data_IF_629930041771
#
_entry.id   IF_629930041771
#
_cell.length_a   1.000
_cell.length_b   1.000
_cell.length_c   1.000
_cell.angle_alpha   90.00
_cell.angle_beta   90.00
_cell.angle_gamma   90.00
#
_symmetry.space_group_name_H-M   'P 1'
#
loop_
_entity.id
_entity.type
_entity.pdbx_description
1 polymer ?
#
# COMPACT_ATOMS: atom_id res chain seq x y z
N UNK A 1 25.04 -59.50 66.18
CA UNK A 1 26.25 -59.26 64.93
C UNK A 1 26.35 -57.76 64.39
N UNK A 2 26.98 -56.92 65.20
CA UNK A 2 28.28 -55.73 65.01
C UNK A 2 27.65 -55.30 63.22
N UNK A 3 27.00 -53.65 63.86
CA UNK A 3 26.68 -52.55 62.97
C UNK A 3 27.20 -52.20 61.30
N UNK A 4 27.20 -51.88 60.24
CA UNK A 4 27.99 -50.62 59.58
C UNK A 4 27.07 -50.29 58.48
N UNK A 5 27.20 -49.21 58.64
CA UNK A 5 26.62 -47.90 57.40
C UNK A 5 27.24 -47.61 56.39
N UNK A 6 26.22 -46.97 55.28
CA UNK A 6 26.79 -46.01 53.84
C UNK A 6 25.57 -46.42 53.22
N UNK A 7 24.97 -46.25 52.74
CA UNK A 7 24.77 -44.88 51.93
C UNK A 7 23.81 -45.17 50.17
N UNK A 8 23.12 -44.80 49.52
CA UNK A 8 22.74 -44.22 48.71
C UNK A 8 21.65 -45.46 47.92
N UNK A 9 20.03 -45.12 48.34
CA UNK A 9 19.71 -44.39 47.17
C UNK A 9 18.26 -43.67 48.17
N UNK A 10 17.61 -42.78 47.95
CA UNK A 10 17.44 -41.68 46.78
C UNK A 10 16.97 -42.13 45.47
N UNK A 11 16.14 -41.87 45.29
CA UNK A 11 15.53 -40.76 44.41
C UNK A 11 14.28 -40.57 44.33
N UNK A 12 13.02 -39.42 45.33
CA UNK A 12 12.03 -38.70 44.44
C UNK A 12 10.80 -39.35 43.64
N UNK A 13 9.49 -39.43 44.57
CA UNK A 13 8.57 -38.84 44.09
C UNK A 13 7.83 -37.22 44.17
N UNK A 14 8.76 -36.58 42.89
CA UNK A 14 8.34 -35.65 42.84
C UNK A 14 7.14 -34.82 42.09
N UNK A 15 5.99 -34.72 42.11
CA UNK A 15 5.24 -34.01 41.53
C UNK A 15 5.44 -33.28 40.31
N UNK A 16 5.01 -34.16 38.89
CA UNK A 16 5.15 -33.55 37.72
C UNK A 16 4.19 -32.26 37.93
N UNK A 17 4.05 -31.13 38.34
CA UNK A 17 3.96 -29.70 37.87
C UNK A 17 4.78 -29.25 36.55
N UNK A 18 4.71 -29.95 35.52
CA UNK A 18 4.94 -29.32 34.38
C UNK A 18 5.31 -27.49 34.39
N UNK A 19 5.80 -27.02 33.99
CA UNK A 19 5.94 -25.32 34.37
C UNK A 19 4.97 -25.05 33.28
N UNK A 20 3.35 -24.91 33.44
CA UNK A 20 2.55 -23.77 32.81
C UNK A 20 3.71 -22.97 32.07
N UNK A 21 4.75 -22.46 32.05
CA UNK A 21 5.70 -21.18 31.95
C UNK A 21 6.37 -21.53 30.63
N UNK A 22 6.56 -21.22 29.23
CA UNK A 22 7.39 -21.31 28.13
C UNK A 22 6.59 -22.03 27.48
N UNK A 23 5.23 -21.77 27.18
CA UNK A 23 4.89 -22.09 25.12
C UNK A 23 4.12 -21.02 25.22
N UNK A 24 4.62 -19.89 25.28
CA UNK A 24 4.32 -18.41 24.94
C UNK A 24 5.02 -18.62 23.66
N UNK A 25 3.53 -18.93 22.82
CA UNK A 25 4.09 -19.32 20.93
C UNK A 25 4.52 -17.60 20.89
N UNK A 26 5.97 -18.04 20.16
CA UNK A 26 6.36 -17.05 19.81
C UNK A 26 6.04 -16.85 18.26
N UNK A 27 4.75 -15.92 18.30
CA UNK A 27 4.37 -15.67 17.12
C UNK A 27 5.36 -14.12 17.17
N UNK A 28 5.75 -14.19 16.11
CA UNK A 28 6.32 -12.90 15.92
C UNK A 28 5.29 -11.66 15.98
N UNK A 29 5.54 -10.55 16.88
CA UNK A 29 5.11 -9.68 16.67
C UNK A 29 5.01 -8.80 15.81
N UNK A 30 3.56 -8.92 15.00
CA UNK A 30 3.56 -8.34 13.86
C UNK A 30 4.00 -6.53 13.71
N UNK A 31 4.64 -6.08 12.69
CA UNK A 31 4.74 -4.61 12.22
C UNK A 31 3.65 -4.21 12.24
N UNK A 32 3.84 -2.52 12.15
CA UNK A 32 2.61 -1.85 12.19
C UNK A 32 2.95 -0.73 10.88
N UNK A 33 2.21 -0.23 10.03
CA UNK A 33 2.10 0.30 9.45
C UNK A 33 0.55 1.08 9.59
N UNK A 34 1.13 2.51 9.60
CA UNK A 34 -0.17 3.87 9.81
C UNK A 34 -0.41 4.44 8.27
N UNK A 35 -1.75 3.97 8.02
CA UNK A 35 -1.98 4.49 6.77
C UNK A 35 -3.15 5.74 7.44
N UNK A 36 -2.87 7.00 6.30
CA UNK A 36 -3.86 7.57 6.20
C UNK A 36 -4.35 7.76 5.07
N UNK A 37 -6.09 7.72 5.54
CA UNK A 37 -7.05 7.94 4.22
C UNK A 37 -7.33 9.42 3.72
N UNK A 38 -8.07 9.36 2.72
CA UNK A 38 -9.33 10.21 2.67
C UNK A 38 -10.18 10.67 3.22
N UNK A 39 -10.92 8.90 3.12
CA UNK A 39 -12.07 8.89 3.79
C UNK A 39 -12.52 8.50 5.03
N UNK A 40 -13.74 8.63 5.85
CA UNK A 40 -13.77 7.77 7.08
C UNK A 40 -14.08 6.51 6.79
N UNK A 41 -14.11 5.53 7.70
CA UNK A 41 -14.55 4.12 7.87
C UNK A 41 -14.01 3.02 6.68
N UNK A 42 -13.36 3.41 6.10
CA UNK A 42 -12.86 1.91 4.95
C UNK A 42 -12.46 1.05 5.73
N UNK A 43 -11.78 0.84 6.68
CA UNK A 43 -11.26 -0.23 7.20
C UNK A 43 -9.51 -0.46 6.77
N UNK A 44 -9.38 -1.91 7.51
CA UNK A 44 -7.92 -2.33 6.58
C UNK A 44 -8.36 -2.38 4.96
N UNK A 45 -6.91 -1.89 4.43
CA UNK A 45 -7.48 -2.51 3.12
C UNK A 45 -7.23 -3.77 2.64
N UNK A 46 -8.49 -4.77 1.88
CA UNK A 46 -8.22 -6.12 1.68
C UNK A 46 -7.31 -6.87 0.82
N UNK A 47 -6.79 -5.99 0.01
CA UNK A 47 -5.06 -6.23 -0.69
C UNK A 47 -3.80 -5.88 0.57
N UNK A 48 -4.39 -5.49 1.20
CA UNK A 48 -3.28 -5.57 2.67
C UNK A 48 -2.96 -6.88 3.44
N UNK A 49 -4.62 -7.02 3.54
CA UNK A 49 -4.54 -7.79 4.29
C UNK A 49 -4.07 -9.42 3.48
N UNK A 50 -4.42 -9.23 2.13
CA UNK A 50 -4.03 -10.33 1.61
C UNK A 50 -2.74 -11.06 1.17
N UNK A 51 -2.05 -9.57 1.17
CA UNK A 51 -0.59 -9.91 0.62
C UNK A 51 0.61 -9.64 2.01
N UNK A 52 0.00 -9.21 3.08
CA UNK A 52 0.71 -8.49 4.22
C UNK A 52 0.38 -9.35 5.90
N UNK A 53 -0.74 -9.57 5.70
CA UNK A 53 -1.87 -9.66 6.91
C UNK A 53 -1.37 -10.40 8.19
N UNK A 54 -0.26 -11.55 7.71
CA UNK A 54 0.45 -12.22 8.93
C UNK A 54 1.46 -11.66 9.56
N UNK A 55 2.15 -10.65 8.88
CA UNK A 55 3.35 -10.08 9.02
C UNK A 55 3.17 -8.35 9.21
N UNK A 56 2.03 -7.87 8.79
CA UNK A 56 1.74 -6.41 9.00
C UNK A 56 0.43 -6.35 9.97
N UNK A 57 0.52 -5.57 10.98
CA UNK A 57 -0.89 -5.02 11.99
C UNK A 57 -1.01 -3.75 10.90
N UNK A 58 -2.25 -3.16 10.32
CA UNK A 58 -2.25 -1.85 9.58
C UNK A 58 -3.23 -1.01 10.54
N UNK A 59 -2.91 0.16 10.82
CA UNK A 59 -3.33 1.04 12.03
C UNK A 59 -3.92 2.31 11.27
N UNK A 60 -4.79 2.49 11.27
CA UNK A 60 -5.50 3.38 9.96
C UNK A 60 -6.26 5.17 11.17
N UNK A 61 -5.84 5.84 10.09
CA UNK A 61 -6.43 7.18 10.72
C UNK A 61 -7.16 7.99 9.67
N UNK A 62 -8.26 8.92 9.47
CA UNK A 62 -8.19 9.66 8.50
C UNK A 62 -8.53 11.33 8.28
N UNK A 63 -8.28 11.69 7.19
CA UNK A 63 -8.60 13.21 6.88
C UNK A 63 -10.14 13.66 7.10
N UNK A 64 -11.02 12.88 6.81
CA UNK A 64 -12.52 13.25 6.40
C UNK A 64 -12.58 13.91 5.06
N UNK A 65 -12.39 13.79 3.99
CA UNK A 65 -12.40 14.71 2.82
C UNK A 65 -13.28 14.21 2.37
N UNK A 66 -14.13 15.83 2.27
CA UNK A 66 -15.73 15.31 1.91
C UNK A 66 -15.59 15.71 0.08
N UNK A 67 -14.92 16.15 -0.35
CA UNK A 67 -14.61 16.43 -1.85
C UNK A 67 -13.41 16.10 -2.92
N UNK A 68 -13.76 15.72 -3.64
CA UNK A 68 -12.33 15.00 -4.79
C UNK A 68 -12.05 16.33 -5.72
N UNK A 69 -12.22 17.40 -5.02
CA UNK A 69 -11.64 18.70 -5.50
C UNK A 69 -10.16 19.26 -5.49
N UNK A 70 -9.84 20.36 -5.86
CA UNK A 70 -8.61 21.08 -5.14
C UNK A 70 -9.09 21.81 -4.11
N UNK A 71 -9.77 22.15 -3.93
CA UNK A 71 -10.77 23.21 -2.18
C UNK A 71 -10.72 22.21 -1.43
N UNK A 72 -11.70 20.76 -1.60
CA UNK A 72 -11.66 19.62 -1.06
C UNK A 72 -10.75 18.97 -0.42
N UNK A 73 -9.14 18.88 -1.03
CA UNK A 73 -7.74 18.10 -0.86
C UNK A 73 -7.19 19.26 0.31
N UNK A 74 -7.33 20.52 -0.26
CA UNK A 74 -6.78 21.62 0.74
C UNK A 74 -6.97 22.14 1.82
N UNK A 75 -8.43 21.59 2.10
CA UNK A 75 -9.02 21.73 3.03
C UNK A 75 -8.26 20.55 4.51
N UNK A 76 -7.84 19.58 4.04
CA UNK A 76 -7.91 18.05 4.54
C UNK A 76 -6.25 17.91 4.82
N UNK A 77 -4.93 18.82 4.11
CA UNK A 77 -3.74 18.38 3.99
C UNK A 77 -3.32 18.75 5.46
N UNK A 78 -4.00 20.22 5.94
CA UNK A 78 -3.37 20.02 7.48
C UNK A 78 -3.72 19.53 8.13
N UNK A 79 -4.13 18.74 8.28
CA UNK A 79 -5.08 17.57 9.45
C UNK A 79 -3.86 16.80 9.30
N UNK A 80 -2.75 16.41 8.08
CA UNK A 80 -2.20 15.53 8.20
C UNK A 80 -1.08 15.12 9.05
N UNK A 81 -0.07 15.46 9.70
CA UNK A 81 0.94 16.03 10.62
C UNK A 81 0.03 15.19 11.86
N UNK A 82 -0.93 16.07 12.32
CA UNK A 82 -2.00 15.23 13.50
C UNK A 82 -2.80 13.77 13.29
N UNK A 83 -3.24 13.35 12.27
CA UNK A 83 -3.15 11.94 12.06
C UNK A 83 -1.87 11.21 12.23
N UNK A 84 -0.65 11.60 11.73
CA UNK A 84 0.40 10.87 11.84
C UNK A 84 0.97 10.83 13.16
N UNK A 85 0.67 11.88 14.00
CA UNK A 85 1.19 11.95 15.17
C UNK A 85 0.22 10.94 16.21
N UNK A 86 -0.90 10.90 15.61
CA UNK A 86 -2.25 9.70 16.52
C UNK A 86 -1.49 8.39 16.29
N UNK A 87 -1.05 7.95 15.01
CA UNK A 87 -0.63 6.73 14.44
C UNK A 87 0.45 6.17 14.87
N UNK A 88 1.41 7.17 15.21
CA UNK A 88 2.86 6.94 15.79
C UNK A 88 2.86 7.01 17.14
N UNK A 89 1.44 7.38 18.28
CA UNK A 89 1.31 7.27 18.86
C UNK A 89 0.68 5.97 19.73
N UNK A 90 0.06 5.45 18.24
CA UNK A 90 -0.72 3.85 18.43
C UNK A 90 0.53 2.81 18.01
N UNK A 91 1.55 3.42 17.98
CA UNK A 91 2.90 2.51 17.83
C UNK A 91 2.75 1.81 16.09
N UNK A 92 3.04 3.51 15.43
CA UNK A 92 3.21 2.80 13.74
C UNK A 92 4.88 2.45 13.54
N UNK A 93 5.22 2.63 12.84
CA UNK A 93 6.50 1.99 12.79
C UNK A 93 7.49 3.01 11.70
N UNK A 94 6.27 2.84 10.54
CA UNK A 94 6.50 3.52 9.41
C UNK A 94 4.59 4.41 8.88
N UNK A 95 4.71 5.60 8.11
CA UNK A 95 3.18 6.27 7.60
C UNK A 95 3.28 6.14 6.02
N UNK A 96 2.23 5.66 5.76
CA UNK A 96 1.95 6.11 3.91
C UNK A 96 0.42 6.72 4.25
N UNK A 97 0.97 8.16 3.56
CA UNK A 97 -0.15 8.88 3.29
C UNK A 97 -0.97 8.00 1.89
N UNK A 98 -2.30 7.54 1.99
CA UNK A 98 -2.96 6.97 1.13
C UNK A 98 -4.02 8.20 0.15
N UNK A 99 -4.50 7.64 -1.13
CA UNK A 99 -5.41 8.26 -1.86
C UNK A 99 -4.33 9.06 -3.02
N UNK A 100 -4.18 8.75 -4.12
CA UNK A 100 -3.13 9.11 -5.20
C UNK A 100 -3.39 10.37 -5.80
N UNK A 101 -4.66 10.68 -5.87
CA UNK A 101 -5.38 12.19 -6.62
C UNK A 101 -4.84 13.34 -5.11
N UNK A 102 -5.17 12.65 -4.02
CA UNK A 102 -4.85 13.65 -2.70
C UNK A 102 -3.30 13.87 -2.65
N UNK A 103 -2.43 12.99 -3.28
CA UNK A 103 -1.55 13.28 -2.77
C UNK A 103 -0.44 13.71 -4.15
N UNK A 104 -1.03 13.83 -5.43
CA UNK A 104 -0.50 14.14 -6.71
C UNK A 104 -1.00 15.47 -7.24
N UNK A 105 -2.67 16.04 -6.58
CA UNK A 105 -3.27 17.10 -7.02
C UNK A 105 -2.77 18.70 -7.78
N UNK A 106 -1.39 18.88 -7.00
CA UNK A 106 -0.24 20.30 -7.30
C UNK A 106 0.86 19.34 -7.78
N UNK A 107 0.99 18.30 -7.71
CA UNK A 107 2.32 17.97 -8.62
C UNK A 107 3.48 17.42 -7.48
N UNK A 108 4.54 17.42 -7.75
CA UNK A 108 5.87 16.52 -7.03
C UNK A 108 6.24 17.37 -6.23
N UNK A 109 6.36 18.59 -6.10
CA UNK A 109 6.96 19.30 -5.00
C UNK A 109 5.85 19.34 -3.84
N UNK A 110 4.58 19.73 -4.16
CA UNK A 110 3.41 19.56 -3.07
C UNK A 110 3.56 17.72 -2.15
N UNK A 111 3.41 16.98 -3.02
CA UNK A 111 3.93 15.87 -2.74
C UNK A 111 5.08 15.11 -2.36
N UNK A 112 6.13 15.87 -2.06
CA UNK A 112 7.48 15.70 -1.05
C UNK A 112 7.14 16.70 0.28
N UNK A 113 6.58 17.68 0.48
CA UNK A 113 5.55 18.42 1.04
C UNK A 113 5.01 17.52 2.35
N UNK A 114 3.75 16.80 1.49
CA UNK A 114 2.95 15.99 2.45
C UNK A 114 4.24 14.63 2.78
N UNK A 115 5.12 14.37 2.54
CA UNK A 115 5.74 13.29 3.15
C UNK A 115 7.16 14.27 4.38
N UNK A 116 7.43 15.41 3.85
CA UNK A 116 8.13 16.31 4.74
C UNK A 116 7.62 16.47 6.07
N UNK A 117 5.93 16.79 5.83
CA UNK A 117 4.97 16.99 7.19
C UNK A 117 5.12 15.79 8.25
N UNK A 118 4.62 14.78 7.29
CA UNK A 118 5.08 13.56 8.38
C UNK A 118 5.80 13.17 9.00
N UNK A 119 7.17 12.68 8.14
CA UNK A 119 8.49 13.12 8.87
C UNK A 119 8.84 14.32 9.68
N UNK A 120 8.42 15.39 9.53
CA UNK A 120 8.99 16.23 10.31
C UNK A 120 7.72 15.96 11.64
N UNK A 121 6.95 15.51 11.65
CA UNK A 121 5.82 15.72 13.12
C UNK A 121 5.97 14.29 13.75
N UNK A 122 6.60 12.86 13.12
CA UNK A 122 6.48 11.66 14.08
C UNK A 122 8.32 11.51 14.08
N UNK A 123 9.28 12.11 13.10
CA UNK A 123 10.33 11.03 13.24
C UNK A 123 10.50 10.02 12.45
N UNK A 124 9.19 9.18 12.13
CA UNK A 124 9.06 8.43 11.30
C UNK A 124 9.34 7.90 10.03
N UNK A 125 9.80 6.62 8.88
CA UNK A 125 9.89 6.87 7.53
C UNK A 125 8.13 7.20 7.13
N UNK A 126 7.92 7.72 6.13
CA UNK A 126 6.72 7.77 5.44
C UNK A 126 7.33 8.33 3.83
N UNK A 127 5.72 7.70 3.46
CA UNK A 127 5.88 8.01 1.99
C UNK A 127 4.23 8.47 1.58
N UNK A 128 3.80 8.53 0.69
CA UNK A 128 2.84 8.31 -0.01
C UNK A 128 2.48 7.42 -1.16
N UNK A 129 0.82 7.30 -1.41
CA UNK A 129 0.61 6.92 -2.78
C UNK A 129 0.82 7.52 -3.97
N UNK A 130 1.23 8.02 -4.34
CA UNK A 130 1.45 8.57 -5.38
C UNK A 130 3.16 8.33 -5.62
N UNK A 131 3.86 8.59 -4.43
CA UNK A 131 5.65 8.00 -4.59
C UNK A 131 5.00 6.54 -4.83
N UNK A 132 4.46 5.89 -4.51
CA UNK A 132 4.18 4.13 -4.79
C UNK A 132 4.40 3.85 -6.21
N UNK A 133 3.57 4.92 -6.92
CA UNK A 133 3.66 4.54 -8.81
C UNK A 133 4.66 4.72 -9.26
N UNK A 134 5.21 5.95 -8.73
CA UNK A 134 6.58 6.34 -9.05
C UNK A 134 7.64 5.55 -9.18
N UNK A 135 8.08 4.85 -7.71
CA UNK A 135 8.71 3.80 -7.00
C UNK A 135 8.56 3.19 -8.43
N UNK A 136 7.01 1.99 -8.33
CA UNK A 136 6.82 0.93 -8.78
C UNK A 136 7.40 1.42 -10.05
N UNK A 137 6.85 2.15 -10.96
CA UNK A 137 6.94 2.42 -12.50
C UNK A 137 8.58 2.45 -12.86
N UNK A 138 10.05 2.87 -11.78
CA UNK A 138 11.19 3.03 -11.86
C UNK A 138 11.61 2.04 -11.53
N UNK A 139 10.74 1.06 -10.85
CA UNK A 139 11.51 -0.84 -10.29
C UNK A 139 11.22 -1.74 -11.45
N UNK A 140 9.98 -1.38 -12.50
CA UNK A 140 9.98 -2.03 -13.86
C UNK A 140 11.09 -1.39 -15.11
N UNK A 141 11.70 -0.71 -14.56
CA UNK A 141 12.47 0.19 -15.95
C UNK A 141 11.46 1.00 -16.98
N UNK A 142 10.37 1.40 -16.57
CA UNK A 142 9.42 1.93 -17.43
C UNK A 142 9.97 3.97 -17.96
N UNK A 143 9.85 3.91 -18.83
CA UNK A 143 9.44 5.41 -19.37
C UNK A 143 8.49 5.94 -19.83
N UNK A 144 8.25 5.42 -21.10
CA UNK A 144 6.85 5.69 -21.72
C UNK A 144 5.85 4.80 -20.78
N UNK A 145 4.23 5.73 -19.93
CA UNK A 145 3.38 4.70 -19.40
C UNK A 145 1.83 4.94 -20.06
N UNK A 146 1.63 3.79 -20.51
CA UNK A 146 -0.17 4.33 -20.50
C UNK A 146 -0.78 3.97 -19.46
N UNK A 147 -1.89 5.20 -19.29
CA UNK A 147 -2.87 5.40 -17.90
C UNK A 147 -4.28 4.43 -18.04
N UNK A 148 -4.56 4.11 -17.25
CA UNK A 148 -6.06 3.48 -16.99
C UNK A 148 -6.18 3.91 -15.84
N UNK A 149 -7.44 4.81 -15.84
CA UNK A 149 -7.89 5.42 -14.61
C UNK A 149 -8.88 5.17 -14.12
N UNK A 150 -9.44 5.77 -13.18
CA UNK A 150 -11.40 5.83 -12.85
C UNK A 150 -11.30 7.43 -12.78
N UNK A 151 -10.42 7.97 -13.30
CA UNK A 151 -10.86 9.77 -13.08
C UNK A 151 -11.65 10.27 -14.36
N UNK A 152 -11.64 11.75 -13.98
CA UNK A 152 -12.23 12.37 -15.08
C UNK A 152 -11.12 13.24 -15.69
N UNK A 153 -11.14 13.95 -16.38
CA UNK A 153 -10.01 14.49 -17.70
C UNK A 153 -8.82 15.47 -16.80
N UNK A 154 -10.05 16.27 -15.94
CA UNK A 154 -9.47 17.37 -14.95
C UNK A 154 -8.64 16.10 -14.41
N UNK A 155 -8.70 15.17 -13.47
CA UNK A 155 -7.76 14.52 -12.45
C UNK A 155 -6.84 14.09 -13.34
N UNK A 156 -7.22 13.67 -14.55
CA UNK A 156 -5.78 12.99 -15.48
C UNK A 156 -4.82 13.74 -16.07
N UNK A 157 -5.40 15.13 -16.52
CA UNK A 157 -4.46 16.39 -16.93
C UNK A 157 -3.17 16.54 -15.77
N UNK A 158 -4.15 16.38 -14.27
CA UNK A 158 -2.77 16.43 -13.10
C UNK A 158 -2.34 15.45 -13.02
N UNK A 159 -2.60 14.08 -12.94
CA UNK A 159 -1.89 13.00 -13.26
C UNK A 159 -0.52 12.74 -14.04
N UNK A 160 -1.06 13.21 -15.59
CA UNK A 160 0.34 12.99 -16.79
C UNK A 160 0.89 14.51 -16.14
N UNK A 161 -0.06 15.55 -15.75
CA UNK A 161 1.99 16.62 -15.20
C UNK A 161 2.78 16.01 -14.15
N UNK A 162 2.34 15.37 -13.18
CA UNK A 162 3.19 14.45 -12.38
C UNK A 162 4.05 13.77 -12.70
N UNK A 163 3.48 12.69 -13.54
CA UNK A 163 4.58 11.59 -13.85
C UNK A 163 5.25 12.40 -15.15
N UNK A 164 4.95 13.67 -15.61
CA UNK A 164 5.86 14.26 -16.72
C UNK A 164 6.79 15.18 -15.69
N UNK A 165 7.04 15.27 -14.44
CA UNK A 165 7.91 16.21 -13.45
C UNK A 165 8.96 15.08 -12.98
N UNK A 166 8.42 13.72 -13.06
CA UNK A 166 9.35 12.77 -12.80
C UNK A 166 9.57 11.47 -13.78
N UNK A 167 9.71 12.65 -14.92
CA UNK A 167 10.77 12.58 -16.37
C UNK A 167 9.83 11.22 -16.62
N UNK A 168 8.52 10.83 -16.56
CA UNK A 168 7.66 9.43 -17.29
C UNK A 168 6.97 10.57 -18.87
N UNK A 169 6.78 9.65 -19.90
CA UNK A 169 6.10 10.10 -21.08
C UNK A 169 4.74 9.00 -21.09
N UNK A 170 3.51 10.14 -20.98
CA UNK A 170 2.23 9.51 -20.64
C UNK A 170 1.85 9.24 -22.21
N UNK A 171 1.86 8.05 -22.79
CA UNK A 171 1.96 7.78 -24.26
C UNK A 171 0.25 7.50 -24.56
N UNK A 172 -0.30 7.07 -23.83
CA UNK A 172 -2.19 7.33 -23.45
C UNK A 172 -2.60 7.01 -22.01
N UNK A 173 -3.85 8.00 -22.23
CA UNK A 173 -4.58 7.93 -20.48
C UNK A 173 -5.90 7.67 -21.31
N UNK A 174 -6.50 6.62 -20.24
CA UNK A 174 -8.24 6.44 -20.72
C UNK A 174 -8.60 6.83 -19.05
N UNK A 175 -9.52 7.74 -18.51
CA UNK A 175 -10.50 6.99 -17.49
C UNK A 175 -12.01 6.49 -17.61
N UNK A 176 -12.43 5.76 -16.85
CA UNK A 176 -13.61 4.68 -16.46
C UNK A 176 -14.65 5.72 -17.05
N UNK A 177 -14.47 6.94 -16.98
CA UNK A 177 -15.39 8.06 -17.13
C UNK A 177 -16.54 8.03 -15.85
N UNK A 178 -16.05 7.36 -14.59
CA UNK A 178 -17.08 7.06 -13.07
C UNK A 178 -16.79 8.31 -12.60
N UNK A 179 -17.96 9.02 -12.37
CA UNK A 179 -17.80 10.29 -11.84
C UNK A 179 -18.42 10.17 -10.29
N UNK A 180 -19.22 8.76 -9.80
CA UNK A 180 -19.62 8.54 -8.39
C UNK A 180 -18.36 7.43 -8.11
N UNK A 181 -18.44 7.63 -6.52
CA UNK A 181 -17.36 6.54 -6.05
C UNK A 181 -18.69 4.76 -6.08
N UNK A 182 -19.97 5.02 -5.65
CA UNK A 182 -20.95 4.03 -5.83
C UNK A 182 -20.85 2.67 -6.78
N UNK A 183 -20.31 3.63 -8.36
CA UNK A 183 -20.22 3.02 -9.06
C UNK A 183 -19.04 2.16 -9.66
N UNK A 184 -17.91 2.80 -8.89
CA UNK A 184 -16.55 2.22 -8.63
C UNK A 184 -16.75 0.69 -7.97
N UNK A 185 -17.61 0.65 -6.81
CA UNK A 185 -17.88 -0.72 -6.60
C UNK A 185 -18.18 -1.65 -7.07
N UNK A 186 -19.37 -1.20 -8.40
CA UNK A 186 -19.76 -2.36 -8.74
C UNK A 186 -18.83 -2.60 -10.33
N UNK A 187 -17.67 -2.73 -10.45
CA UNK A 187 -16.57 -2.31 -11.17
C UNK A 187 -16.18 -4.37 -11.26
N UNK A 188 -15.99 -5.10 -11.96
CA UNK A 188 -15.71 -6.23 -11.64
C UNK A 188 -14.56 -6.80 -12.40
N UNK A 189 -13.66 -7.48 -12.25
CA UNK A 189 -12.37 -7.49 -11.93
C UNK A 189 -11.95 -8.18 -13.68
N UNK A 190 -13.25 -8.56 -14.29
CA UNK A 190 -13.22 -8.64 -15.89
C UNK A 190 -13.74 -7.84 -16.81
N UNK A 191 -14.29 -6.56 -15.91
CA UNK A 191 -14.48 -5.24 -16.50
C UNK A 191 -13.26 -4.70 -16.59
N UNK A 192 -12.47 -4.39 -15.27
CA UNK A 192 -11.21 -3.66 -15.24
C UNK A 192 -10.20 -4.20 -16.11
N UNK A 193 -9.78 -5.75 -16.28
CA UNK A 193 -8.97 -6.33 -17.28
C UNK A 193 -9.31 -6.25 -18.45
N UNK A 194 -10.32 -5.97 -18.63
CA UNK A 194 -10.85 -5.70 -20.21
C UNK A 194 -10.56 -4.25 -20.64
N UNK A 195 -11.02 -3.24 -19.89
CA UNK A 195 -10.53 -2.03 -19.71
C UNK A 195 -8.89 -1.72 -19.93
N UNK A 196 -8.18 -2.32 -18.97
CA UNK A 196 -6.47 -2.05 -18.81
C UNK A 196 -6.31 -2.19 -20.29
N UNK A 197 -6.82 -4.05 -20.92
CA UNK A 197 -5.80 -4.34 -22.79
C UNK A 197 -6.60 -3.60 -23.20
N UNK A 198 -7.56 -2.90 -23.44
CA UNK A 198 -8.38 -1.80 -24.36
C UNK A 198 -7.41 -0.91 -24.26
N UNK A 199 -6.71 0.02 -23.08
CA UNK A 199 -6.38 0.91 -23.00
C UNK A 199 -4.65 0.63 -23.56
N UNK A 200 -3.89 -0.05 -23.10
CA UNK A 200 -2.27 -0.79 -23.49
C UNK A 200 -2.79 -0.79 -24.99
N UNK A 201 -4.12 -1.86 -25.33
CA UNK A 201 -3.74 -1.78 -27.13
C UNK A 201 -3.45 -0.36 -27.64
N UNK A 202 -4.07 0.56 -27.39
CA UNK A 202 -3.66 2.14 -27.95
C UNK A 202 -2.63 2.82 -28.17
N UNK A 203 -1.10 1.95 -27.11
CA UNK A 203 -0.38 2.60 -26.98
C UNK A 203 0.46 1.60 -27.54
N UNK A 204 1.38 1.41 -28.63
CA UNK A 204 2.22 0.95 -29.26
C UNK A 204 3.87 0.85 -28.78
N UNK A 205 4.18 1.73 -27.35
CA UNK A 205 5.71 2.21 -27.03
C UNK A 205 5.71 2.23 -25.71
N UNK A 206 4.58 1.52 -25.11
CA UNK A 206 4.33 1.77 -23.90
C UNK A 206 5.31 0.26 -22.95
N UNK A 207 6.25 1.57 -21.92
CA UNK A 207 6.89 -0.29 -21.13
C UNK A 207 6.29 -0.50 -19.84
N UNK A 208 4.96 0.27 -19.27
CA UNK A 208 4.50 -0.58 -18.31
C UNK A 208 3.02 0.09 -18.66
N UNK A 209 1.45 -0.31 -17.96
CA UNK A 209 1.03 -0.02 -17.28
C UNK A 209 0.66 0.68 -15.72
N UNK A 210 0.29 1.86 -15.69
CA UNK A 210 -0.60 2.56 -14.64
C UNK A 210 -1.66 2.36 -14.24
N UNK A 211 -2.22 1.53 -13.38
CA UNK A 211 -3.42 1.56 -12.78
C UNK A 211 -3.79 2.13 -11.77
N UNK A 212 -4.47 3.87 -11.86
CA UNK A 212 -4.66 4.58 -11.34
C UNK A 212 -6.05 4.58 -10.75
N UNK A 213 -6.42 3.87 -9.34
CA UNK A 213 -7.29 4.76 -8.50
C UNK A 213 -7.34 3.99 -7.04
N UNK A 214 -7.79 4.99 -6.09
CA UNK A 214 -6.84 4.14 -4.73
C UNK A 214 -8.30 3.31 -3.89
N UNK A 215 -9.73 3.80 -5.25
CA UNK A 215 -11.31 2.84 -4.72
C UNK A 215 -11.16 1.89 -5.59
N UNK A 216 -10.36 0.96 -6.45
CA UNK A 216 -10.36 0.26 -6.82
C UNK A 216 -9.79 -0.98 -6.41
N UNK A 217 -10.66 -2.25 -6.26
CA UNK A 217 -9.77 -3.39 -5.54
C UNK A 217 -8.75 -3.65 -6.74
N UNK A 218 -7.56 -3.81 -7.20
CA UNK A 218 -6.54 -3.94 -8.17
C UNK A 218 -5.66 -5.28 -8.11
N UNK A 219 -5.58 -5.96 -6.78
CA UNK A 219 -4.65 -6.63 -6.77
C UNK A 219 -4.88 -8.33 -7.51
N UNK A 220 -5.98 -8.45 -7.59
CA UNK A 220 -6.47 -9.49 -8.56
C UNK A 220 -6.18 -9.94 -10.01
N UNK A 221 -6.38 -8.55 -10.56
CA UNK A 221 -6.06 -8.45 -12.21
C UNK A 221 -5.07 -7.85 -12.23
N UNK A 222 -3.62 -7.80 -11.55
CA UNK A 222 -2.37 -7.10 -11.82
C UNK A 222 -1.66 -8.49 -12.84
N UNK A 223 -1.35 -9.14 -12.93
CA UNK A 223 -0.74 -10.45 -13.32
C UNK A 223 -1.61 -10.81 -14.54
N UNK A 224 -3.45 -10.94 -14.25
CA UNK A 224 -4.26 -11.37 -15.52
C UNK A 224 -3.71 -9.95 -16.46
N UNK A 225 -3.65 -8.81 -16.86
CA UNK A 225 -3.17 -7.33 -17.16
C UNK A 225 -1.63 -7.47 -17.77
N UNK A 226 -0.85 -7.63 -17.07
CA UNK A 226 0.28 -8.41 -17.14
C UNK A 226 0.55 -8.99 -18.56
N UNK A 227 -0.32 -10.38 -18.39
CA UNK A 227 -0.28 -11.46 -19.44
C UNK A 227 -1.03 -11.59 -20.25
N UNK A 228 -2.02 -10.35 -20.44
CA UNK A 228 -2.37 -9.90 -21.90
C UNK A 228 -1.97 -8.71 -22.65
N UNK A 229 -1.20 -8.01 -21.69
CA UNK A 229 -0.77 -6.77 -22.46
C UNK A 229 0.90 -6.91 -22.76
N UNK A 230 0.92 -8.03 -22.03
CA UNK A 230 2.81 -8.25 -22.13
C UNK A 230 3.43 -6.71 -21.38
N UNK A 231 2.64 -6.04 -20.59
CA UNK A 231 3.23 -4.83 -19.90
C UNK A 231 3.22 -5.22 -18.17
N UNK A 232 4.27 -4.88 -17.31
CA UNK A 232 4.16 -4.77 -15.76
C UNK A 232 3.29 -3.94 -15.81
N UNK A 233 2.34 -4.30 -14.43
CA UNK A 233 1.43 -3.29 -13.94
C UNK A 233 1.56 -2.81 -12.65
N UNK A 234 1.68 -1.72 -12.58
CA UNK A 234 1.59 -0.79 -11.32
C UNK A 234 0.28 0.19 -11.34
N UNK A 235 0.22 -0.32 -9.78
CA UNK A 235 -1.38 0.32 -8.90
C UNK A 235 -1.83 0.49 -8.04
N UNK A 236 -2.47 1.81 -7.54
CA UNK A 236 -2.52 2.30 -6.28
C UNK A 236 -2.67 1.76 -5.47
N UNK A 237 -3.23 0.87 -4.63
CA UNK A 237 -3.49 0.32 -3.43
C UNK A 237 -2.33 -0.62 -2.95
N UNK A 238 -2.17 -1.93 -3.51
CA UNK A 238 -1.26 -2.92 -3.93
C UNK A 238 0.42 -2.60 -3.69
N UNK A 239 0.62 -1.33 -4.61
CA UNK A 239 2.04 -0.74 -4.52
C UNK A 239 2.14 0.34 -3.80
N UNK A 240 1.33 1.11 -3.05
CA UNK A 240 1.35 1.67 -1.51
C UNK A 240 1.92 0.69 -0.21
N UNK A 241 1.15 -0.34 -0.62
CA UNK A 241 1.02 -1.60 0.44
C UNK A 241 2.62 -2.36 0.67
N UNK A 242 3.11 -2.17 -0.72
CA UNK A 242 4.23 -2.78 -1.22
C UNK A 242 5.34 -1.66 -0.74
N UNK A 243 5.31 -0.55 -0.96
CA UNK A 243 6.19 0.44 -0.28
C UNK A 243 6.19 0.87 1.15
N UNK A 244 5.20 0.49 1.95
CA UNK A 244 4.76 0.61 3.32
C UNK A 244 5.34 -1.05 3.98
N UNK A 245 5.34 -1.93 3.09
CA UNK A 245 6.28 -3.04 3.59
C UNK A 245 7.66 -2.82 3.49
N UNK A 246 8.55 -2.06 2.40
CA UNK A 246 9.86 -1.76 2.27
C UNK A 246 9.69 -0.81 3.27
N UNK A 247 9.30 0.27 3.70
CA UNK A 247 9.53 1.37 4.58
C UNK A 247 9.80 0.77 6.20
N UNK A 248 8.93 -0.63 6.46
CA UNK A 248 9.26 -1.27 7.70
C UNK A 248 10.35 -2.36 7.38
N UNK A 249 10.83 -1.91 6.15
CA UNK A 249 12.53 -3.10 6.13
C UNK A 249 12.43 -4.44 6.13
N UNK A 250 10.76 -4.85 5.54
CA UNK A 250 10.59 -6.14 4.98
C UNK A 250 11.25 -6.66 3.50
N UNK A 251 11.42 -8.03 3.12
CA UNK A 251 10.83 -8.36 2.24
C UNK A 251 9.70 -8.34 1.65
N UNK A 252 9.00 -7.32 0.56
CA UNK A 252 7.81 -7.20 0.15
C UNK A 252 7.42 -8.18 -0.93
N UNK A 253 8.24 -9.04 -1.43
CA UNK A 253 7.43 -10.09 -2.51
C UNK A 253 6.69 -10.77 -2.11
N UNK A 254 5.63 -10.92 -2.57
CA UNK A 254 4.72 -11.89 -2.72
C UNK A 254 3.97 -12.54 -3.80
N UNK A 255 4.57 -14.24 -4.19
CA UNK A 255 4.27 -14.72 -5.69
C UNK A 255 2.62 -14.47 -5.74
N UNK A 256 2.88 -14.58 -7.20
CA UNK A 256 1.35 -14.69 -8.14
C UNK A 256 0.46 -13.19 -7.76
N UNK A 257 1.10 -12.18 -7.88
CA UNK A 257 0.35 -10.77 -7.83
C UNK A 257 1.16 -9.61 -8.85
N UNK A 258 1.67 -10.30 -9.93
CA UNK A 258 2.24 -9.17 -11.04
C UNK A 258 3.73 -9.46 -10.94
N UNK A 259 4.46 -8.79 -11.71
CA UNK A 259 6.16 -9.16 -12.05
C UNK A 259 6.20 -7.98 -10.57
N UNK A 260 5.85 -7.05 -10.28
CA UNK A 260 6.78 -6.13 -8.92
C UNK A 260 6.74 -6.90 -7.98
N UNK A 261 5.33 -7.14 -7.43
CA UNK A 261 5.00 -7.50 -5.85
C UNK A 261 5.39 -9.43 -6.31
N UNK A 262 5.28 -10.04 -7.57
CA UNK A 262 5.27 -11.31 -7.02
C UNK A 262 6.97 -11.63 -7.28
N UNK A 263 7.88 -10.95 -7.88
CA UNK A 263 9.42 -10.84 -8.11
C UNK A 263 9.78 -11.58 -9.65
#
# INVERSE_FOLDING_TARGET
>A
MTISRRSLNKLLAATAIAPLIIQKSMAQEKRRLGLIFPVIDRGAPEEGLSLYGDQIEFIMDNVDLKTMTPEGYDSVIGDIPQKAINLANRGAEAIMVMGTSLTFYQGREFNEQIVEMVKDATGLPASTMSNSIIHGLQEVGARNVVCATAYNDEVNSRLVRFLEQHDFNVSNIQGLGIEAVDDIASVTDSQLINFCTDVAAQSTTADAILISCGGLITLNILEPVEGRTDLPAVSSTPHALYEGAKLLGMNAKVPGYGQLLGG
#
